data_IF_532842429388
#
_entry.id   IF_532842429388
#
_cell.length_a   1.000
_cell.length_b   1.000
_cell.length_c   1.000
_cell.angle_alpha   90.00
_cell.angle_beta   90.00
_cell.angle_gamma   90.00
#
_symmetry.space_group_name_H-M   'P 1'
#
loop_
_entity.id
_entity.type
_entity.pdbx_description
1 polymer ?
#
# COMPACT_ATOMS: atom_id res chain seq x y z
N UNK A 1 -10.32 -0.22 14.40
CA UNK A 1 -10.59 -0.89 13.47
C UNK A 1 -9.74 -2.23 13.34
N UNK A 2 -8.50 -2.14 12.70
CA UNK A 2 -7.30 -3.11 12.98
C UNK A 2 -6.92 -3.38 14.42
N UNK A 3 -6.87 -2.49 15.32
CA UNK A 3 -6.53 -2.99 16.63
C UNK A 3 -7.31 -3.74 17.41
N UNK A 4 -8.63 -3.61 17.18
CA UNK A 4 -9.96 -4.19 17.46
C UNK A 4 -9.86 -5.69 16.58
N UNK A 5 -9.61 -5.42 15.96
CA UNK A 5 -9.43 -7.05 15.24
C UNK A 5 -8.28 -7.61 15.69
N UNK A 6 -7.64 -7.15 16.42
CA UNK A 6 -5.99 -8.47 16.02
C UNK A 6 -6.51 -8.35 17.64
N UNK A 7 -6.95 -7.85 18.29
CA UNK A 7 -7.71 -7.87 19.95
C UNK A 7 -8.81 -9.31 20.28
N UNK A 8 -9.11 -9.14 18.60
CA UNK A 8 -10.73 -10.41 18.91
C UNK A 8 -10.28 -11.31 19.11
N UNK A 9 -11.27 -11.92 20.30
CA UNK A 9 -10.98 -13.56 20.42
C UNK A 9 -11.70 -14.45 19.32
N UNK A 10 -12.25 -13.91 18.10
CA UNK A 10 -12.80 -14.36 16.79
C UNK A 10 -11.21 -14.54 16.46
N UNK A 11 -10.47 -13.87 16.12
CA UNK A 11 -9.20 -14.08 15.07
C UNK A 11 -8.39 -15.05 15.58
N UNK A 12 -8.63 -15.52 17.21
CA UNK A 12 -7.83 -16.57 18.03
C UNK A 12 -8.67 -18.35 17.44
N UNK A 13 -10.06 -18.01 17.48
CA UNK A 13 -10.73 -19.23 17.52
C UNK A 13 -10.95 -20.20 16.59
N UNK A 14 -10.03 -19.96 15.41
CA UNK A 14 -10.34 -20.98 14.35
C UNK A 14 -11.13 -20.77 13.26
N UNK A 15 -11.68 -21.49 12.33
CA UNK A 15 -12.48 -21.89 11.15
C UNK A 15 -13.42 -20.47 10.61
N UNK A 16 -14.59 -20.34 10.00
CA UNK A 16 -14.94 -19.74 8.58
C UNK A 16 -14.76 -17.96 9.59
N UNK A 17 -15.21 -17.97 10.84
CA UNK A 17 -15.06 -16.91 11.57
C UNK A 17 -13.57 -15.95 11.77
N UNK A 18 -12.79 -16.68 11.91
CA UNK A 18 -11.60 -16.48 11.69
C UNK A 18 -11.11 -16.24 10.06
N UNK A 19 -11.35 -16.74 9.39
CA UNK A 19 -11.34 -16.58 8.32
C UNK A 19 -12.07 -15.13 7.33
N UNK A 20 -13.28 -14.43 7.88
CA UNK A 20 -14.10 -13.81 7.71
C UNK A 20 -13.40 -12.37 8.12
N UNK A 21 -12.82 -12.54 9.69
CA UNK A 21 -12.47 -11.37 10.35
C UNK A 21 -10.64 -11.13 9.54
N UNK A 22 -9.77 -12.49 9.48
CA UNK A 22 -8.43 -12.17 8.66
C UNK A 22 -8.90 -11.21 7.45
N UNK A 23 -9.74 -11.65 6.58
CA UNK A 23 -10.24 -10.70 5.22
C UNK A 23 -10.51 -9.78 5.17
N UNK A 24 -11.35 -9.21 6.89
CA UNK A 24 -11.41 -7.90 7.21
C UNK A 24 -10.40 -7.06 7.93
N UNK A 25 -9.23 -7.74 8.01
CA UNK A 25 -7.54 -7.20 8.99
C UNK A 25 -6.69 -7.07 7.21
N UNK A 26 -7.04 -7.64 6.57
CA UNK A 26 -6.70 -7.46 5.13
C UNK A 26 -6.98 -6.00 4.50
N UNK A 27 -8.46 -6.07 4.22
CA UNK A 27 -9.27 -4.91 3.84
C UNK A 27 -8.73 -3.87 4.47
N UNK A 28 -8.60 -3.65 5.85
CA UNK A 28 -8.57 -2.27 6.77
C UNK A 28 -7.29 -2.11 6.44
N UNK A 29 -5.69 -3.50 6.89
CA UNK A 29 -4.66 -2.99 6.37
C UNK A 29 -4.32 -2.03 4.67
N UNK A 30 -4.78 -2.53 3.91
CA UNK A 30 -4.84 -1.80 2.18
C UNK A 30 -5.93 -0.75 2.50
N UNK A 31 -6.29 -0.65 2.92
CA UNK A 31 -7.25 0.82 2.76
C UNK A 31 -6.36 1.88 3.72
N UNK A 32 -5.89 0.95 4.53
CA UNK A 32 -4.89 2.40 5.40
C UNK A 32 -3.32 2.75 4.29
N UNK A 33 -2.72 1.50 4.15
CA UNK A 33 -1.57 1.36 2.92
C UNK A 33 -2.24 2.98 1.54
N UNK A 34 -3.31 2.78 1.35
CA UNK A 34 -4.21 3.59 -0.57
C UNK A 34 -4.27 4.77 0.75
N UNK A 35 -4.80 5.20 1.47
CA UNK A 35 -4.83 6.46 1.96
C UNK A 35 -3.77 7.29 2.72
N UNK A 36 -2.86 6.45 3.39
CA UNK A 36 -1.33 6.76 3.52
C UNK A 36 -0.40 7.44 2.24
N UNK A 37 -0.54 6.24 1.39
CA UNK A 37 0.18 6.51 0.27
C UNK A 37 -0.06 7.84 -0.49
N UNK A 38 -1.59 8.27 -0.48
CA UNK A 38 -1.72 9.31 -1.28
C UNK A 38 -1.67 10.50 -0.42
N UNK A 39 -2.05 10.59 0.98
CA UNK A 39 -1.24 11.84 1.74
C UNK A 39 0.59 12.06 1.41
N UNK A 40 0.84 10.78 1.42
CA UNK A 40 2.54 10.90 1.46
C UNK A 40 2.83 11.83 -0.15
N UNK A 41 1.86 11.35 -1.14
CA UNK A 41 2.47 11.62 -2.50
C UNK A 41 2.66 12.74 -2.67
N UNK A 42 1.74 13.45 -1.40
CA UNK A 42 0.90 14.98 -1.91
C UNK A 42 1.34 15.89 -0.85
N UNK A 43 1.75 15.36 -0.05
CA UNK A 43 2.39 16.29 1.29
C UNK A 43 3.79 15.77 1.04
N UNK A 44 3.83 14.80 1.09
CA UNK A 44 5.52 14.68 1.43
C UNK A 44 5.71 13.69 3.06
N UNK A 45 6.63 14.37 3.90
CA UNK A 45 6.68 13.80 5.17
C UNK A 45 5.67 14.45 5.97
N UNK A 46 4.91 13.48 6.99
CA UNK A 46 3.36 13.41 7.45
C UNK A 46 3.47 13.13 8.63
N UNK A 47 2.81 13.79 9.62
CA UNK A 47 2.04 12.53 10.76
C UNK A 47 1.76 11.67 10.26
N UNK A 48 2.24 9.85 11.05
CA UNK A 48 1.58 8.86 11.10
C UNK A 48 1.35 8.19 11.93
N UNK A 49 0.11 7.97 11.81
CA UNK A 49 -0.74 8.02 13.30
C UNK A 49 -1.46 6.09 12.95
N UNK A 50 -0.88 5.35 13.82
CA UNK A 50 -1.44 3.93 13.43
C UNK A 50 -1.88 3.56 14.55
N UNK A 51 -2.32 4.27 15.83
CA UNK A 51 -2.70 4.04 16.80
C UNK A 51 -4.30 4.72 16.58
N UNK A 52 -5.33 4.40 17.79
CA UNK A 52 -6.65 5.35 17.75
C UNK A 52 -6.36 6.34 18.30
N UNK A 53 -7.13 7.44 18.09
CA UNK A 53 -7.40 8.64 19.30
C UNK A 53 -7.55 8.45 20.44
N UNK A 54 -6.77 8.63 21.11
CA UNK A 54 -6.86 8.40 22.79
C UNK A 54 -7.85 9.72 23.09
N UNK A 55 -8.63 9.23 24.23
CA UNK A 55 -10.04 10.13 24.72
C UNK A 55 -8.64 11.51 25.52
N UNK A 56 -7.70 11.18 26.26
CA UNK A 56 -7.18 12.00 26.42
C UNK A 56 -6.50 12.98 25.86
N UNK A 57 -6.31 12.56 24.17
CA UNK A 57 -5.74 13.33 23.39
C UNK A 57 -4.20 13.09 23.75
N UNK A 58 -3.37 11.99 24.43
CA UNK A 58 -2.34 12.68 24.56
C UNK A 58 -1.43 12.25 23.09
N UNK A 59 -2.15 11.20 22.39
CA UNK A 59 -1.81 10.99 20.89
C UNK A 59 -2.10 11.67 19.60
N UNK A 60 -3.04 12.85 20.00
CA UNK A 60 -3.06 13.19 18.84
C UNK A 60 -2.26 14.38 18.25
N UNK A 61 -1.30 14.41 18.64
CA UNK A 61 -0.33 15.65 18.30
C UNK A 61 1.10 15.02 18.09
N UNK A 62 1.07 14.39 16.43
CA UNK A 62 2.87 13.90 16.17
C UNK A 62 3.09 14.81 15.64
N UNK A 63 4.96 14.54 15.18
CA UNK A 63 6.02 15.20 14.81
C UNK A 63 5.34 14.49 13.20
N UNK A 64 5.95 14.98 12.21
CA UNK A 64 6.45 14.60 10.81
C UNK A 64 7.02 13.21 10.84
N UNK A 65 6.79 12.51 9.99
CA UNK A 65 7.73 11.15 10.11
C UNK A 65 8.01 11.22 8.76
N UNK A 66 9.29 10.92 8.52
CA UNK A 66 10.07 10.71 7.45
C UNK A 66 8.87 9.67 5.98
N UNK A 67 8.79 10.83 4.71
CA UNK A 67 7.89 9.71 3.87
C UNK A 67 8.24 8.02 3.41
N UNK A 68 9.76 7.69 3.64
CA UNK A 68 10.43 6.88 3.64
C UNK A 68 10.52 5.64 4.51
N UNK A 69 10.04 6.00 5.98
CA UNK A 69 9.99 5.12 6.82
C UNK A 69 8.09 4.83 6.95
N UNK A 70 7.43 5.76 6.28
CA UNK A 70 6.38 5.67 6.10
C UNK A 70 5.67 4.41 5.19
N UNK A 71 6.09 4.79 3.77
CA UNK A 71 6.59 3.94 2.55
C UNK A 71 6.60 2.18 2.87
N UNK A 72 7.86 2.49 3.86
CA UNK A 72 8.36 1.40 4.04
C UNK A 72 7.10 0.16 5.20
N UNK A 73 6.59 1.18 6.13
CA UNK A 73 6.04 0.69 7.30
C UNK A 73 4.33 0.56 5.79
N UNK A 74 4.00 1.16 4.97
CA UNK A 74 2.77 0.57 4.18
C UNK A 74 3.09 -0.44 3.55
N UNK A 75 4.38 -0.97 3.34
CA UNK A 75 4.72 -2.33 2.53
C UNK A 75 4.27 -3.22 3.12
N UNK A 76 5.00 -3.01 4.77
CA UNK A 76 4.86 -4.25 5.62
C UNK A 76 3.78 -4.48 5.88
N UNK A 77 2.78 -3.33 5.94
CA UNK A 77 1.10 -3.30 6.17
C UNK A 77 0.84 -4.39 5.12
N UNK A 78 1.14 -4.23 3.60
CA UNK A 78 0.36 -5.28 2.44
C UNK A 78 1.08 -6.33 2.31
N UNK A 79 2.22 -6.48 2.43
CA UNK A 79 2.98 -8.14 3.08
C UNK A 79 1.60 -8.80 3.85
N UNK A 80 1.46 -8.14 5.40
CA UNK A 80 0.49 -8.70 5.71
C UNK A 80 -0.96 -9.35 5.39
N UNK A 81 -1.61 -7.73 4.73
CA UNK A 81 -2.84 -7.71 4.06
C UNK A 81 -2.74 -8.97 2.83
N UNK A 82 -1.73 -9.39 2.13
CA UNK A 82 -1.44 -10.17 1.12
C UNK A 82 -1.81 -11.87 1.64
N UNK A 83 -1.51 -12.19 2.82
CA UNK A 83 -1.67 -13.92 3.42
C UNK A 83 -3.51 -13.54 4.10
N UNK A 84 -4.04 -12.14 3.75
CA UNK A 84 -5.39 -12.95 4.07
C UNK A 84 -6.21 -12.72 3.27
N UNK A 85 -5.79 -11.58 2.31
CA UNK A 85 -7.12 -11.31 1.54
C UNK A 85 -6.82 -12.80 0.09
N UNK A 86 -8.29 -13.02 -0.67
CA UNK A 86 -8.43 -13.85 -1.75
C UNK A 86 -7.94 -13.17 -2.72
N UNK A 87 -7.40 -13.55 -3.98
CA UNK A 87 -7.63 -13.05 -5.44
C UNK A 87 -9.33 -12.68 -5.64
N UNK A 88 -9.79 -12.06 -6.50
CA UNK A 88 -11.01 -11.81 -7.34
C UNK A 88 -11.60 -13.50 -7.42
N UNK A 89 -12.91 -13.00 -7.04
CA UNK A 89 -13.57 -14.59 -7.64
C UNK A 89 -13.09 -15.86 -6.87
N UNK A 90 -12.57 -15.68 -5.88
CA UNK A 90 -12.42 -17.02 -5.09
C UNK A 90 -13.02 -17.17 -3.95
N UNK A 91 -13.62 -16.05 -3.95
CA UNK A 91 -14.61 -16.12 -2.71
C UNK A 91 -16.12 -15.21 -2.88
N UNK A 92 -17.28 -16.30 -2.86
CA UNK A 92 -18.33 -15.81 -2.99
C UNK A 92 -18.70 -14.33 -2.47
N UNK A 93 -19.35 -13.31 -3.15
CA UNK A 93 -19.20 -12.06 -2.98
C UNK A 93 -17.69 -11.05 -3.19
N UNK A 94 -16.67 -11.32 -3.03
CA UNK A 94 -15.72 -11.00 -3.32
C UNK A 94 -15.02 -10.65 -4.37
N UNK A 95 -15.38 -9.58 -4.92
CA UNK A 95 -15.31 -9.26 -6.62
C UNK A 95 -13.82 -8.58 -6.52
N UNK A 96 -13.89 -7.41 -7.80
CA UNK A 96 -12.84 -6.84 -8.34
C UNK A 96 -13.20 -5.05 -7.39
N UNK A 97 -14.63 -4.35 -7.41
CA UNK A 97 -14.79 -4.29 -6.11
C UNK A 97 -14.34 -3.82 -4.82
N UNK A 98 -14.09 -4.67 -4.75
CA UNK A 98 -13.15 -4.84 -2.90
C UNK A 98 -11.72 -4.51 -2.96
N UNK A 99 -11.04 -4.70 -1.58
CA UNK A 99 -9.73 -4.87 -1.73
C UNK A 99 -9.29 -6.29 -1.72
N UNK A 100 -8.93 -6.71 -3.15
CA UNK A 100 -8.56 -7.97 -3.31
C UNK A 100 -6.77 -8.32 -2.88
N UNK A 101 -6.30 -10.00 -3.20
CA UNK A 101 -5.15 -10.24 -3.07
C UNK A 101 -4.24 -9.52 -4.45
N UNK A 102 -4.65 -9.19 -5.55
CA UNK A 102 -4.16 -8.38 -6.52
C UNK A 102 -4.00 -7.00 -6.35
N UNK A 103 -5.26 -6.42 -5.65
CA UNK A 103 -4.82 -4.82 -5.68
C UNK A 103 -3.62 -4.68 -4.94
N UNK A 104 -3.45 -5.63 -3.35
CA UNK A 104 -2.49 -5.42 -2.28
C UNK A 104 -1.40 -5.18 -2.85
N UNK A 105 -1.02 -6.56 -3.66
CA UNK A 105 0.25 -6.70 -4.41
C UNK A 105 0.40 -5.82 -5.85
N UNK A 106 -0.38 -4.66 -6.38
CA UNK A 106 -0.50 -3.61 -7.05
C UNK A 106 0.16 -2.67 -6.09
N UNK A 107 -0.57 -2.11 -5.46
CA UNK A 107 -0.10 -1.11 -4.58
C UNK A 107 1.43 -1.10 -3.85
N UNK A 108 1.51 -2.39 -3.17
CA UNK A 108 2.88 -2.75 -2.49
C UNK A 108 3.87 -2.50 -3.85
N UNK A 109 3.78 -3.04 -5.26
CA UNK A 109 4.35 -2.42 -6.36
C UNK A 109 4.36 -1.33 -6.47
N UNK A 110 3.76 -0.29 -6.50
CA UNK A 110 3.33 0.88 -6.79
C UNK A 110 4.07 1.54 -5.79
N UNK A 111 3.95 1.39 -4.27
CA UNK A 111 4.61 1.68 -3.69
C UNK A 111 6.63 1.83 -3.64
N UNK A 112 6.54 0.86 -3.85
CA UNK A 112 8.12 0.28 -3.86
C UNK A 112 8.71 1.05 -5.37
N UNK A 113 8.27 1.03 -6.19
CA UNK A 113 8.58 2.46 -7.11
C UNK A 113 8.58 3.83 -6.98
N UNK A 114 7.65 4.41 -6.06
CA UNK A 114 7.54 5.80 -5.59
C UNK A 114 8.86 6.00 -5.01
N UNK A 115 8.90 4.38 -3.71
CA UNK A 115 10.13 4.94 -2.45
C UNK A 115 11.31 5.02 -3.40
N UNK A 116 11.19 4.60 -4.53
CA UNK A 116 12.55 4.26 -5.59
C UNK A 116 13.16 5.63 -6.34
N UNK A 117 11.92 6.06 -6.21
CA UNK A 117 12.39 7.35 -7.10
C UNK A 117 13.10 8.66 -6.61
N UNK A 118 13.22 9.72 -7.54
CA UNK A 118 13.84 10.93 -6.79
C UNK A 118 12.07 12.08 -6.41
N UNK A 119 12.96 12.08 -5.06
CA UNK A 119 11.55 13.25 -4.53
C UNK A 119 12.57 14.22 -3.91
N UNK A 120 11.80 15.27 -3.72
CA UNK A 120 12.28 16.64 -3.16
C UNK A 120 11.80 16.44 -2.27
N UNK A 121 13.06 16.97 -0.78
CA UNK A 121 13.39 16.22 0.57
C UNK A 121 13.30 17.75 1.25
N UNK A 122 12.99 18.67 2.67
CA UNK A 122 13.11 19.17 3.31
C UNK A 122 14.60 19.23 4.23
N UNK A 123 15.32 18.10 4.17
CA UNK A 123 16.70 17.87 4.23
C UNK A 123 17.37 16.79 3.60
N UNK A 124 19.13 16.78 3.61
CA UNK A 124 19.02 15.94 2.33
C UNK A 124 19.79 14.71 3.71
N UNK A 125 19.61 13.49 3.18
CA UNK A 125 20.11 12.28 3.53
C UNK A 125 20.93 11.87 3.10
N UNK A 126 21.75 11.00 4.09
CA UNK A 126 22.89 10.19 4.03
C UNK A 126 22.80 9.22 2.82
N UNK A 127 23.77 8.99 2.02
CA UNK A 127 23.62 7.79 1.49
C UNK A 127 22.27 7.59 0.39
N UNK A 128 21.77 8.76 0.26
CA UNK A 128 21.36 9.08 -1.49
C UNK A 128 21.68 9.93 -2.34
N UNK A 129 21.01 9.40 -3.58
CA UNK A 129 21.91 10.09 -4.81
C UNK A 129 20.95 11.60 -5.02
N UNK A 130 21.59 12.64 -5.37
CA UNK A 130 21.43 13.85 -5.47
C UNK A 130 21.33 13.95 -6.69
N UNK A 131 20.31 14.42 -7.18
CA UNK A 131 19.78 14.33 -8.88
C UNK A 131 20.51 15.91 -9.07
N UNK A 132 21.15 16.07 -10.56
CA UNK A 132 22.10 16.88 -11.19
C UNK A 132 21.12 18.23 -11.17
N UNK A 133 20.16 18.05 -10.92
CA UNK A 133 19.44 19.62 -11.06
C UNK A 133 18.59 20.28 -10.17
N UNK A 134 19.49 19.11 -8.81
CA UNK A 134 18.43 19.45 -7.27
C UNK A 134 18.85 20.83 -6.93
N UNK A 135 17.70 21.46 -6.55
CA UNK A 135 17.95 22.16 -5.59
C UNK A 135 18.52 22.31 -4.54
N UNK A 136 19.52 23.55 -3.59
CA UNK A 136 20.41 22.98 -2.82
C UNK A 136 19.83 23.23 -1.22
N UNK A 137 18.75 23.90 -1.44
CA UNK A 137 17.55 24.57 0.07
C UNK A 137 17.18 23.06 0.03
N UNK A 138 16.44 22.49 -1.15
CA UNK A 138 15.50 21.41 -0.82
C UNK A 138 15.59 20.12 -2.33
N UNK A 139 16.59 19.44 -1.73
CA UNK A 139 17.46 18.36 -2.29
C UNK A 139 16.50 17.34 -2.96
N UNK A 140 16.52 17.34 -4.01
CA UNK A 140 16.07 16.16 -4.93
C UNK A 140 16.85 14.67 -4.37
N UNK A 141 16.52 13.82 -3.64
CA UNK A 141 17.10 12.77 -4.04
C UNK A 141 15.85 11.27 -3.94
N UNK A 142 16.95 10.41 -4.21
CA UNK A 142 16.20 9.15 -4.01
C UNK A 142 17.36 8.20 -3.24
N UNK A 143 17.02 6.61 -3.05
CA UNK A 143 17.52 5.99 -2.37
C UNK A 143 19.47 5.29 -2.98
N UNK A 144 20.23 5.07 -2.71
CA UNK A 144 21.46 4.87 -3.24
C UNK A 144 21.30 3.41 -3.66
N UNK A 145 22.02 2.81 -4.77
CA UNK A 145 21.81 2.21 -5.88
C UNK A 145 21.51 0.96 -5.38
N UNK A 146 21.78 0.09 -4.17
CA UNK A 146 21.61 -1.38 -3.48
C UNK A 146 20.17 -0.92 -3.10
N UNK A 147 19.59 -0.18 -2.21
CA UNK A 147 18.23 0.19 -1.33
C UNK A 147 17.23 0.28 -2.58
N UNK A 148 17.67 0.93 -3.88
CA UNK A 148 16.81 1.41 -5.24
C UNK A 148 16.90 -0.28 -6.08
N UNK A 149 17.74 -0.95 -5.62
CA UNK A 149 17.71 -2.59 -6.85
C UNK A 149 16.49 -3.09 -5.55
N UNK A 150 16.76 -3.25 -4.21
CA UNK A 150 15.95 -4.22 -3.73
C UNK A 150 14.68 -3.70 -3.83
N UNK A 151 14.02 -1.83 -3.68
CA UNK A 151 12.69 -1.80 -4.00
C UNK A 151 12.18 -2.61 -5.49
N UNK A 152 13.05 -1.98 -6.58
CA UNK A 152 12.74 -2.63 -7.87
C UNK A 152 12.36 -4.01 -7.97
N UNK A 153 13.18 -5.13 -7.23
CA UNK A 153 13.19 -6.66 -7.35
C UNK A 153 11.36 -7.01 -6.27
N UNK A 154 11.70 -6.12 -5.55
CA UNK A 154 10.69 -6.23 -4.19
C UNK A 154 9.22 -6.14 -5.06
N UNK A 155 9.28 -4.55 -5.80
CA UNK A 155 7.89 -4.32 -7.13
C UNK A 155 8.14 -5.77 -8.24
N UNK A 156 9.02 -6.12 -9.01
CA UNK A 156 8.71 -6.84 -9.78
C UNK A 156 8.21 -8.63 -9.41
N UNK A 157 8.38 -8.87 -8.04
CA UNK A 157 7.72 -10.07 -7.31
C UNK A 157 6.66 -10.04 -7.40
N UNK A 158 6.22 -8.36 -6.60
CA UNK A 158 4.74 -8.18 -7.23
C UNK A 158 3.77 -8.39 -7.84
N UNK A 159 4.42 -7.41 -8.82
CA UNK A 159 3.37 -7.49 -10.11
C UNK A 159 4.15 -8.81 -10.80
N UNK A 160 4.66 -9.56 -10.64
CA UNK A 160 5.20 -11.24 -11.55
C UNK A 160 3.76 -12.13 -10.55
N UNK A 161 3.24 -11.89 -9.10
CA UNK A 161 2.80 -12.73 -8.54
C UNK A 161 1.38 -12.66 -9.35
N UNK A 162 0.72 -11.22 -9.48
CA UNK A 162 -0.59 -10.64 -10.33
C UNK A 162 -0.76 -11.81 -12.04
N UNK A 163 0.48 -11.37 -12.22
CA UNK A 163 0.45 -11.71 -14.08
C UNK A 163 0.92 -13.52 -13.67
N UNK A 164 1.32 -14.30 -12.76
CA UNK A 164 0.93 -15.64 -12.74
C UNK A 164 0.08 -16.70 -12.16
N UNK A 165 -0.83 -15.55 -11.66
CA UNK A 165 -2.11 -15.83 -11.23
C UNK A 165 -3.52 -15.88 -11.73
N UNK A 166 -3.32 -15.22 -13.05
CA UNK A 166 -4.05 -15.34 -14.21
C UNK A 166 -5.76 -14.91 -13.91
N UNK A 167 -6.03 -14.47 -12.66
CA UNK A 167 -6.90 -13.81 -12.42
C UNK A 167 -7.21 -12.86 -13.41
N UNK A 168 -6.81 -11.78 -13.37
CA UNK A 168 -6.87 -10.48 -14.12
C UNK A 168 -5.95 -10.85 -15.47
N UNK A 169 -6.34 -10.05 -16.54
CA UNK A 169 -5.84 -10.13 -17.77
C UNK A 169 -6.51 -8.14 -18.29
N UNK A 170 -5.32 -8.04 -19.07
CA UNK A 170 -5.56 -6.91 -20.12
C UNK A 170 -6.95 -6.61 -20.54
N UNK A 171 -8.03 -5.83 -21.04
CA UNK A 171 -8.93 -5.46 -21.81
C UNK A 171 -8.04 -5.70 -23.03
N UNK A 172 -8.34 -6.15 -24.26
CA UNK A 172 -7.91 -5.94 -25.79
C UNK A 172 -8.26 -4.02 -26.22
N UNK A 173 -9.32 -3.97 -25.77
CA UNK A 173 -9.30 -2.69 -26.23
C UNK A 173 -9.83 -2.11 -24.89
N UNK A 174 -8.72 -0.44 -25.45
CA UNK A 174 -8.78 0.33 -24.14
C UNK A 174 -10.46 1.29 -24.03
N UNK A 175 -10.70 1.00 -25.66
CA UNK A 175 -12.56 1.96 -25.35
C UNK A 175 -13.52 1.16 -24.78
N UNK A 176 -13.04 -0.20 -24.94
CA UNK A 176 -13.82 -0.67 -24.43
C UNK A 176 -14.09 -0.80 -23.12
N UNK A 177 -12.86 -0.64 -22.11
CA UNK A 177 -12.43 -0.60 -20.48
C UNK A 177 -13.36 0.47 -20.14
N UNK A 178 -13.50 1.92 -20.79
CA UNK A 178 -13.79 2.95 -20.81
C UNK A 178 -15.79 2.69 -21.20
N UNK A 179 -16.12 1.97 -21.53
CA UNK A 179 -17.65 1.65 -21.73
C UNK A 179 -17.79 1.04 -20.74
N UNK A 180 -17.72 -0.39 -20.25
CA UNK A 180 -17.70 -1.01 -19.21
C UNK A 180 -17.68 0.00 -17.95
N UNK A 181 -16.64 0.77 -17.41
CA UNK A 181 -16.89 1.82 -16.18
C UNK A 181 -17.46 2.47 -16.45
N UNK A 182 -17.92 3.36 -17.40
CA UNK A 182 -19.19 4.12 -17.24
C UNK A 182 -20.26 3.81 -17.30
N UNK A 183 -20.36 2.64 -17.78
CA UNK A 183 -21.64 2.06 -17.64
C UNK A 183 -22.04 1.37 -16.77
N UNK A 184 -20.95 0.55 -15.75
CA UNK A 184 -21.02 0.18 -14.56
C UNK A 184 -21.48 -1.63 -14.64
N UNK A 185 -20.83 -1.67 -16.00
CA UNK A 185 -21.02 -3.20 -16.33
C UNK A 185 -19.33 -3.43 -15.86
N UNK A 186 -19.20 -4.26 -14.96
CA UNK A 186 -17.87 -4.59 -14.06
C UNK A 186 -17.51 -6.28 -14.25
N UNK A 187 -18.15 -7.09 -15.21
CA UNK A 187 -17.80 -8.27 -15.85
C UNK A 187 -16.96 -8.47 -16.61
#
# INVERSE_FOLDING_TARGET
IIEGIRSSATLKAGGANQKSMERSLGEALTIRAMVYFDLVRIFGDIPFKREASKSDLSNAYLEKTDRDVIMDSLMNDLDEAIKYLPWADQVSGYTTERTTKGYAHALLAQIAMTRAGYVIREKAKDGYETASYSDATYPTQRPGAADRKALYERALKHWSAIINDNTHSLNPSFENEWYLINQLSLD
#
